data_IF_190862900510
#
_entry.id   IF_190862900510
#
_cell.length_a   1.000
_cell.length_b   1.000
_cell.length_c   1.000
_cell.angle_alpha   90.00
_cell.angle_beta   90.00
_cell.angle_gamma   90.00
#
_symmetry.space_group_name_H-M   'P 1'
#
loop_
_entity.id
_entity.type
_entity.pdbx_description
1 polymer ?
#
# COMPACT_ATOMS: atom_id res chain seq x y z
N UNK A 1 11.80 -9.66 15.79
CA UNK A 1 10.07 -10.06 15.63
C UNK A 1 10.34 -10.50 14.12
N UNK A 2 10.13 -12.03 13.74
CA UNK A 2 9.41 -12.48 12.97
C UNK A 2 7.85 -12.67 12.21
N UNK A 3 7.06 -12.05 13.35
CA UNK A 3 5.89 -12.01 12.87
C UNK A 3 5.30 -10.62 11.64
N UNK A 4 5.95 -9.54 11.69
CA UNK A 4 5.61 -8.64 11.05
C UNK A 4 5.51 -9.06 9.49
N UNK A 5 6.96 -9.86 9.37
CA UNK A 5 7.34 -10.50 7.88
C UNK A 5 6.06 -11.49 7.27
N UNK A 6 6.13 -12.21 7.77
CA UNK A 6 4.95 -13.16 7.81
C UNK A 6 3.76 -12.38 7.60
N UNK A 7 3.05 -11.32 8.45
CA UNK A 7 1.50 -11.03 7.65
C UNK A 7 2.16 -10.12 6.75
N UNK A 8 2.98 -9.54 6.26
CA UNK A 8 3.08 -8.70 4.72
C UNK A 8 3.16 -9.48 3.91
N UNK A 9 4.35 -10.49 4.15
CA UNK A 9 4.21 -11.97 2.59
C UNK A 9 2.73 -12.50 2.72
N UNK A 10 2.59 -13.11 3.80
CA UNK A 10 0.85 -13.62 3.73
C UNK A 10 -0.17 -12.83 3.22
N UNK A 11 -0.34 -10.98 3.96
CA UNK A 11 -0.92 -9.69 3.72
C UNK A 11 -1.28 -10.51 1.47
N UNK A 12 0.20 -10.02 0.99
CA UNK A 12 0.55 -10.07 -0.50
C UNK A 12 -0.07 -11.53 -1.36
N UNK A 13 0.22 -12.31 -0.95
CA UNK A 13 -0.34 -14.00 -1.48
C UNK A 13 -1.48 -14.10 -1.28
N UNK A 14 -1.88 -14.20 -0.19
CA UNK A 14 -3.16 -15.06 0.42
C UNK A 14 -4.39 -13.68 -0.03
N UNK A 15 -4.17 -12.69 0.47
CA UNK A 15 -5.30 -11.37 0.28
C UNK A 15 -5.05 -10.44 -1.62
N UNK A 16 -4.12 -10.41 -1.55
CA UNK A 16 -3.55 -9.44 -2.98
C UNK A 16 -4.00 -10.58 -3.89
N UNK A 17 -2.92 -11.95 -3.87
CA UNK A 17 -2.55 -12.69 -5.29
C UNK A 17 -2.08 -12.18 -6.16
N UNK A 18 -0.97 -11.07 -5.61
CA UNK A 18 -0.01 -10.65 -6.01
C UNK A 18 0.48 -11.66 -7.56
N UNK A 19 0.69 -11.05 -8.37
CA UNK A 19 1.24 -12.25 -9.91
C UNK A 19 2.74 -10.96 -10.46
N UNK A 20 3.45 -12.15 -11.10
CA UNK A 20 4.48 -11.60 -11.86
C UNK A 20 4.03 -10.31 -12.89
N UNK A 21 5.04 -8.99 -12.48
CA UNK A 21 4.71 -8.06 -13.15
C UNK A 21 3.83 -6.87 -12.38
N UNK A 22 3.13 -7.35 -11.56
CA UNK A 22 2.27 -6.10 -10.68
C UNK A 22 3.20 -5.49 -9.91
N UNK A 23 2.85 -4.16 -9.86
CA UNK A 23 3.48 -3.12 -8.35
C UNK A 23 2.73 -2.95 -7.09
N UNK A 24 3.28 -3.37 -6.74
CA UNK A 24 3.04 -3.22 -5.13
C UNK A 24 4.30 -1.79 -3.79
N UNK A 25 3.34 -1.35 -3.67
CA UNK A 25 3.82 -0.15 -2.55
C UNK A 25 3.95 -0.52 -0.53
N UNK A 26 4.68 -0.49 -0.27
CA UNK A 26 4.87 -0.88 0.89
C UNK A 26 5.34 0.07 1.93
N UNK A 27 4.55 0.47 2.89
CA UNK A 27 5.14 1.25 3.97
C UNK A 27 5.63 0.46 4.66
N UNK A 28 6.60 1.29 5.78
CA UNK A 28 7.44 0.49 6.62
C UNK A 28 8.53 -0.55 6.58
N UNK A 29 9.63 -0.40 5.42
CA UNK A 29 10.95 -1.48 5.39
C UNK A 29 10.50 -3.28 4.92
N UNK A 30 9.69 -3.51 4.87
CA UNK A 30 9.36 -5.33 4.16
C UNK A 30 10.12 -5.34 3.19
N UNK A 31 10.50 -4.55 2.48
CA UNK A 31 10.85 -4.53 0.91
C UNK A 31 11.79 -5.81 0.85
N UNK A 32 12.64 -6.02 1.72
CA UNK A 32 13.31 -7.65 0.88
C UNK A 32 12.73 -8.74 1.02
N UNK A 33 11.95 -8.90 1.13
CA UNK A 33 11.23 -10.57 1.06
C UNK A 33 10.22 -10.47 -0.15
N UNK A 34 9.83 -9.25 -0.70
CA UNK A 34 8.60 -9.66 -1.85
C UNK A 34 9.30 -9.08 -3.14
N UNK A 35 10.70 -9.01 -3.18
CA UNK A 35 11.62 -9.41 -4.43
C UNK A 35 11.34 -10.40 -5.18
N UNK A 36 11.44 -11.88 -4.15
CA UNK A 36 11.35 -12.96 -4.56
C UNK A 36 9.32 -13.36 -5.33
N UNK A 37 9.07 -12.36 -5.55
CA UNK A 37 7.61 -12.47 -6.10
C UNK A 37 7.86 -12.01 -7.63
N UNK A 38 8.67 -11.38 -7.70
CA UNK A 38 9.09 -11.16 -9.48
C UNK A 38 8.11 -9.95 -9.41
N UNK A 39 7.34 -9.12 -8.76
CA UNK A 39 6.61 -7.67 -8.85
C UNK A 39 7.65 -6.90 -8.04
N UNK A 40 7.41 -5.74 -9.23
CA UNK A 40 7.73 -4.33 -8.72
C UNK A 40 7.73 -4.07 -7.78
N UNK A 41 8.79 -3.65 -6.62
CA UNK A 41 8.24 -3.71 -5.22
C UNK A 41 9.04 -1.94 -4.82
N UNK A 42 7.82 -1.11 -4.34
CA UNK A 42 8.04 0.21 -4.10
C UNK A 42 8.28 0.27 -2.39
N UNK A 43 9.04 0.60 -1.62
CA UNK A 43 8.85 1.10 -0.26
C UNK A 43 9.44 2.08 0.25
N UNK A 44 8.46 2.85 1.12
CA UNK A 44 8.78 4.03 1.93
C UNK A 44 9.39 3.58 3.12
N UNK A 45 10.29 4.08 3.39
CA UNK A 45 10.63 4.35 4.76
C UNK A 45 10.87 5.36 5.55
N UNK A 46 10.76 5.19 7.11
CA UNK A 46 10.07 6.24 7.65
C UNK A 46 11.11 7.21 8.11
N UNK A 47 11.51 8.26 7.67
CA UNK A 47 12.17 9.66 8.23
C UNK A 47 10.82 10.68 8.18
N UNK A 48 10.69 11.17 9.60
CA UNK A 48 9.75 12.37 9.38
C UNK A 48 9.41 13.40 8.54
N UNK A 49 10.25 13.70 8.16
CA UNK A 49 10.69 14.66 6.59
C UNK A 49 10.29 14.16 5.38
N UNK A 50 10.04 12.70 5.49
CA UNK A 50 9.54 12.67 4.29
C UNK A 50 8.48 11.47 3.32
N UNK A 51 7.74 11.98 4.44
CA UNK A 51 6.41 11.21 4.56
C UNK A 51 5.45 11.85 3.14
N UNK A 52 5.18 13.47 3.16
CA UNK A 52 4.74 14.12 2.29
C UNK A 52 5.48 13.80 0.78
N UNK A 53 6.85 13.13 0.94
CA UNK A 53 7.04 13.45 -0.75
C UNK A 53 6.44 11.86 -1.21
N UNK A 54 6.38 10.69 -0.70
CA UNK A 54 5.93 9.42 -1.14
C UNK A 54 5.44 9.69 -2.11
N UNK A 55 4.10 9.85 -2.16
CA UNK A 55 3.12 10.05 -3.68
C UNK A 55 3.59 10.26 -5.27
N UNK A 56 4.64 11.65 -4.94
CA UNK A 56 5.11 12.23 -5.92
C UNK A 56 5.95 11.03 -6.43
N UNK A 57 6.86 10.74 -5.65
CA UNK A 57 7.88 9.43 -5.98
C UNK A 57 7.21 8.13 -6.42
N UNK A 58 6.41 7.91 -6.21
CA UNK A 58 5.36 6.74 -6.60
C UNK A 58 5.11 7.22 -7.97
N UNK A 59 3.90 7.99 -7.96
CA UNK A 59 3.34 8.90 -9.52
C UNK A 59 4.39 8.85 -10.30
N UNK A 60 5.59 9.61 -10.10
CA UNK A 60 6.71 9.66 -11.16
C UNK A 60 7.22 8.71 -11.27
N UNK A 61 7.78 7.26 -10.47
CA UNK A 61 8.19 6.45 -10.97
C UNK A 61 7.15 5.31 -11.59
N UNK A 62 5.86 5.19 -11.61
CA UNK A 62 5.08 4.72 -12.05
C UNK A 62 4.43 5.51 -13.70
N UNK A 63 4.92 6.92 -13.88
CA UNK A 63 4.07 7.13 -14.82
C UNK A 63 2.70 7.91 -14.48
N UNK A 64 2.65 8.25 -13.48
CA UNK A 64 1.54 8.61 -13.19
C UNK A 64 0.44 7.67 -13.02
N UNK A 65 0.26 6.43 -13.51
CA UNK A 65 -0.72 5.10 -13.33
C UNK A 65 -0.86 4.68 -11.75
N UNK A 66 0.29 5.08 -10.85
CA UNK A 66 -0.18 4.36 -9.48
C UNK A 66 -0.07 2.59 -9.37
N UNK A 67 0.39 2.29 -8.64
CA UNK A 67 0.20 0.43 -8.12
C UNK A 67 -0.40 -0.10 -8.08
N UNK A 68 -0.49 -1.43 -8.31
CA UNK A 68 -1.65 -2.44 -8.23
C UNK A 68 -2.21 -3.09 -6.77
N UNK A 69 -1.33 -2.64 -5.81
CA UNK A 69 -1.12 -2.80 -4.77
C UNK A 69 -0.51 -2.12 -3.89
N UNK A 70 -1.37 -1.21 -2.86
CA UNK A 70 -0.41 -0.86 -1.64
C UNK A 70 -0.84 -1.26 -0.43
N UNK A 71 0.06 -1.62 -0.04
CA UNK A 71 -0.31 -2.41 1.90
C UNK A 71 0.28 -1.25 2.49
N UNK A 72 -0.77 -0.54 3.30
CA UNK A 72 -0.82 0.53 4.00
C UNK A 72 -0.97 -0.03 5.64
N UNK A 73 0.09 0.69 6.79
CA UNK A 73 -0.23 0.56 7.91
C UNK A 73 -0.03 2.02 8.56
N UNK A 74 -0.47 3.25 7.44
CA UNK A 74 -0.53 4.74 8.05
C UNK A 74 -2.03 4.88 8.24
N UNK A 75 -1.75 6.03 8.94
CA UNK A 75 -3.83 6.51 9.37
C UNK A 75 -3.65 7.47 9.39
N UNK A 76 -4.97 8.31 8.86
CA UNK A 76 -5.20 9.89 9.16
C UNK A 76 -5.19 10.14 7.40
N UNK A 77 -4.58 11.42 7.18
CA UNK A 77 -4.20 12.09 6.20
C UNK A 77 -3.38 11.06 5.24
N UNK A 78 -1.90 10.15 5.96
CA UNK A 78 -1.28 9.46 5.30
C UNK A 78 -2.16 7.79 4.34
N UNK A 79 -3.34 7.66 5.13
CA UNK A 79 -4.20 7.05 4.42
C UNK A 79 -4.33 7.40 3.01
N UNK A 80 -5.18 8.50 3.09
CA UNK A 80 -5.55 8.99 1.95
C UNK A 80 -4.76 8.91 1.00
N UNK A 81 -3.32 9.71 1.53
CA UNK A 81 -2.28 9.69 0.37
C UNK A 81 -1.82 8.12 -0.09
N UNK A 82 -2.01 7.46 0.74
CA UNK A 82 -2.11 5.66 0.25
C UNK A 82 -2.81 5.50 -0.68
N UNK A 83 -4.04 5.69 -0.66
CA UNK A 83 -4.96 6.13 -1.40
C UNK A 83 -4.55 5.96 -3.05
N UNK A 84 -4.05 7.42 -2.81
CA UNK A 84 -3.81 8.11 -4.32
C UNK A 84 -3.21 7.41 -5.34
N UNK A 85 -1.77 6.58 -4.59
CA UNK A 85 -1.19 6.24 -5.13
C UNK A 85 -1.34 4.47 -5.56
N UNK A 86 -2.87 4.03 -5.50
CA UNK A 86 -3.32 2.77 -5.96
C UNK A 86 -3.85 3.01 -7.01
N UNK A 87 -3.70 2.16 -8.23
CA UNK A 87 -4.03 2.29 -9.26
C UNK A 87 -5.11 1.79 -9.99
N UNK A 88 -5.82 2.14 -11.22
CA UNK A 88 -7.47 1.92 -11.56
C UNK A 88 -7.13 0.09 -11.33
N UNK A 89 -8.30 -0.51 -11.03
CA UNK A 89 -8.35 -2.13 -10.68
C UNK A 89 -7.51 -2.34 -9.49
N UNK A 90 -6.60 -1.54 -8.95
CA UNK A 90 -5.67 -1.52 -7.67
C UNK A 90 -6.74 -2.16 -6.68
N UNK A 91 -5.42 -2.32 -5.62
CA UNK A 91 -6.26 -2.85 -3.95
C UNK A 91 -5.33 -2.32 -2.74
N UNK A 92 -5.60 -1.64 -2.13
CA UNK A 92 -5.37 -0.96 -0.61
C UNK A 92 -5.68 -2.26 0.29
N UNK A 93 -4.56 -2.49 0.74
CA UNK A 93 -4.77 -4.06 1.96
C UNK A 93 -4.68 -2.78 3.22
N UNK A 94 -5.06 -2.71 4.26
CA UNK A 94 -5.18 -2.14 5.40
C UNK A 94 -4.97 -3.58 6.02
N UNK A 95 -3.48 -3.04 7.04
CA UNK A 95 -2.49 -3.93 8.12
C UNK A 95 -2.53 -3.36 9.27
N UNK A 96 -2.88 -2.27 9.37
CA UNK A 96 -3.00 -1.36 10.56
C UNK A 96 -3.92 -1.66 11.79
N UNK A 97 -3.54 -2.54 13.20
CA UNK A 97 -4.40 -2.40 14.36
C UNK A 97 -4.89 -1.32 14.63
N UNK A 98 -4.17 -0.02 14.46
CA UNK A 98 -4.81 1.12 15.33
C UNK A 98 -6.79 1.40 14.22
N UNK A 99 -6.73 1.15 13.71
CA UNK A 99 -7.77 1.63 12.83
C UNK A 99 -9.28 0.67 13.22
N UNK A 100 -9.06 -0.43 14.10
CA UNK A 100 -9.52 -1.63 14.80
C UNK A 100 -10.54 -0.09 15.94
N UNK A 101 -9.80 0.51 16.12
CA UNK A 101 -10.38 1.07 17.25
C UNK A 101 -10.78 2.79 17.02
N UNK A 102 -10.20 3.35 15.59
CA UNK A 102 -10.30 4.83 14.55
C UNK A 102 -11.30 4.98 13.77
N UNK A 103 -12.70 5.13 13.56
CA UNK A 103 -12.93 5.12 12.29
C UNK A 103 -12.50 6.23 11.02
N UNK A 104 -11.39 5.77 10.76
CA UNK A 104 -11.12 6.64 9.43
C UNK A 104 -12.11 6.07 8.35
N UNK A 105 -12.69 7.28 8.52
CA UNK A 105 -13.63 7.50 7.26
C UNK A 105 -12.63 7.58 5.90
N UNK A 106 -12.69 6.48 5.12
CA UNK A 106 -12.27 6.78 3.57
C UNK A 106 -13.51 7.56 2.57
N UNK A 107 -13.47 8.73 2.53
CA UNK A 107 -14.32 9.74 1.72
C UNK A 107 -15.00 8.90 0.37
N UNK A 108 -15.39 8.39 0.49
CA UNK A 108 -15.95 7.27 -0.78
C UNK A 108 -16.92 8.09 -1.80
N UNK A 109 -17.06 9.97 -1.76
CA UNK A 109 -17.62 10.19 -2.75
C UNK A 109 -16.24 11.01 -3.64
N UNK A 110 -15.08 10.83 -3.89
CA UNK A 110 -14.27 11.46 -5.14
C UNK A 110 -13.62 9.90 -5.74
N UNK A 111 -14.21 9.12 -5.77
CA UNK A 111 -13.61 8.10 -6.28
C UNK A 111 -13.39 7.73 -7.82
N UNK A 112 -13.08 8.47 -8.87
CA UNK A 112 -13.10 7.78 -10.26
C UNK A 112 -12.69 6.70 -10.28
N UNK A 113 -12.85 4.98 -10.19
CA UNK A 113 -12.67 4.26 -11.07
C UNK A 113 -12.28 3.13 -10.20
N UNK A 114 -12.28 2.01 -10.66
CA UNK A 114 -12.93 0.59 -9.85
C UNK A 114 -11.83 0.13 -8.99
N UNK A 115 -11.54 0.91 -7.80
CA UNK A 115 -10.16 0.78 -7.25
C UNK A 115 -11.19 -0.05 -6.09
N UNK A 116 -10.04 -1.56 -4.77
CA UNK A 116 -10.80 -2.26 -3.18
C UNK A 116 -10.25 -1.47 -2.51
N UNK A 117 -10.79 -2.39 -1.55
CA UNK A 117 -10.27 -1.66 -0.28
C UNK A 117 -10.21 -3.08 0.59
N UNK A 118 -9.40 -3.84 1.38
CA UNK A 118 -9.27 -4.95 1.78
C UNK A 118 -8.84 -4.45 3.39
N UNK A 119 -9.65 -5.28 4.27
CA UNK A 119 -9.18 -5.01 5.75
C UNK A 119 -8.97 -6.94 6.13
N UNK A 120 -8.03 -7.05 7.27
CA UNK A 120 -7.70 -8.13 7.49
C UNK A 120 -8.19 -8.05 9.25
#
# INVERSE_FOLDING_TARGET
MPCAFTTALYALIYIGRVERGQSVLIHSAVGAVCQKLGAQIYVTVGSEEKVYSFVSGIMTATNGRGVDYVLNSLSGELLHESWDCVAEFGTLLEIGKRDLIGNGKLSMNNFPGNKKLSRN
#
